data_IF_182528467303
#
_entry.id   IF_182528467303
#
_cell.length_a   1.000
_cell.length_b   1.000
_cell.length_c   1.000
_cell.angle_alpha   90.00
_cell.angle_beta   90.00
_cell.angle_gamma   90.00
#
_symmetry.space_group_name_H-M   'P 1'
#
loop_
_entity.id
_entity.type
_entity.pdbx_description
1 polymer ?
#
# COMPACT_ATOMS: atom_id res chain seq x y z
N UNK A 1 20.98 13.64 18.77
CA UNK A 1 20.70 13.58 17.36
C UNK A 1 21.30 12.49 16.91
N UNK A 2 21.20 11.27 16.90
CA UNK A 2 22.04 10.40 16.07
C UNK A 2 22.21 10.66 14.44
N UNK A 3 23.11 11.28 14.39
CA UNK A 3 23.46 12.04 13.09
C UNK A 3 24.10 10.54 12.27
N UNK A 4 23.54 9.99 11.31
CA UNK A 4 24.29 9.14 10.36
C UNK A 4 24.74 9.51 9.46
N UNK A 5 25.77 10.30 9.60
CA UNK A 5 26.40 10.84 8.67
C UNK A 5 25.43 10.57 7.40
N UNK A 6 24.44 10.99 6.75
CA UNK A 6 23.68 10.94 5.77
C UNK A 6 23.40 12.42 5.11
N UNK A 7 23.71 12.61 3.94
CA UNK A 7 23.91 12.98 2.78
C UNK A 7 22.49 12.77 2.20
N UNK A 8 21.07 13.10 2.59
CA UNK A 8 19.93 12.87 2.10
C UNK A 8 19.15 14.22 2.22
N UNK A 9 17.99 14.04 1.02
CA UNK A 9 16.85 14.96 1.88
C UNK A 9 16.39 14.62 3.02
N UNK A 10 15.71 15.88 3.93
CA UNK A 10 15.34 16.16 5.20
C UNK A 10 14.76 15.18 5.28
N UNK A 11 14.87 14.51 6.72
CA UNK A 11 13.94 13.31 6.68
C UNK A 11 13.45 14.05 8.70
N UNK A 12 12.91 13.58 8.99
CA UNK A 12 12.44 14.26 10.76
C UNK A 12 12.34 12.44 11.48
N UNK A 13 13.09 12.40 13.34
CA UNK A 13 12.46 11.42 13.81
C UNK A 13 11.79 12.03 14.90
N UNK A 14 10.86 10.99 15.09
CA UNK A 14 9.67 11.07 16.22
C UNK A 14 9.64 10.37 17.11
N UNK A 15 9.65 10.14 18.37
CA UNK A 15 9.27 9.08 19.38
C UNK A 15 8.15 9.27 20.07
N UNK A 16 7.52 8.33 19.51
CA UNK A 16 5.73 7.71 19.92
C UNK A 16 5.73 6.46 21.08
N UNK A 17 4.79 6.67 21.90
CA UNK A 17 4.71 5.05 22.70
C UNK A 17 4.10 4.14 21.96
N UNK A 18 4.03 3.11 22.67
CA UNK A 18 3.54 2.35 22.05
C UNK A 18 2.25 2.24 21.67
N UNK A 19 1.16 2.64 22.24
CA UNK A 19 -0.24 3.26 22.09
C UNK A 19 -0.17 4.00 20.60
N UNK A 20 0.61 5.42 21.07
CA UNK A 20 0.60 5.88 19.91
C UNK A 20 0.89 4.92 18.45
N UNK A 21 1.83 4.07 18.45
CA UNK A 21 2.49 3.82 17.40
C UNK A 21 1.40 3.03 16.84
N UNK A 22 0.64 2.07 17.42
CA UNK A 22 -0.48 1.67 17.39
C UNK A 22 -1.68 1.94 16.64
N UNK A 23 -2.30 2.80 17.36
CA UNK A 23 -3.03 4.18 16.63
C UNK A 23 -2.07 4.77 15.19
N UNK A 24 -1.27 4.81 15.27
CA UNK A 24 -0.72 5.79 13.51
C UNK A 24 -0.89 4.86 12.89
N UNK A 25 -0.59 3.65 13.18
CA UNK A 25 -0.33 2.28 12.23
C UNK A 25 -1.92 2.08 11.56
N UNK A 26 -2.88 1.94 12.78
CA UNK A 26 -4.06 1.74 12.24
C UNK A 26 -4.78 3.29 10.95
N UNK A 27 -4.24 3.92 11.05
CA UNK A 27 -4.33 4.99 10.14
C UNK A 27 -3.83 5.43 8.82
N UNK A 28 -2.48 4.79 9.14
CA UNK A 28 -1.78 4.96 7.96
C UNK A 28 -1.23 6.03 8.26
N UNK A 29 -1.33 6.96 8.39
CA UNK A 29 -0.65 8.69 9.01
C UNK A 29 -1.14 9.63 9.92
N UNK A 30 -0.84 9.75 10.76
CA UNK A 30 -1.12 10.55 11.93
C UNK A 30 -2.30 11.08 11.92
N UNK A 31 -2.49 11.92 10.98
CA UNK A 31 -3.85 13.16 11.18
C UNK A 31 -5.24 12.71 10.42
N UNK A 32 -5.06 10.90 9.76
CA UNK A 32 -5.84 10.97 8.90
C UNK A 32 -7.31 10.86 9.19
N UNK A 33 -8.20 10.98 8.43
CA UNK A 33 -9.41 10.72 9.43
C UNK A 33 -10.07 9.01 9.16
N UNK A 34 -10.47 8.53 10.29
CA UNK A 34 -10.86 7.20 10.25
C UNK A 34 -11.95 6.82 10.48
N UNK A 35 -12.93 5.78 10.15
CA UNK A 35 -13.89 5.15 10.70
C UNK A 35 -14.05 3.99 11.12
N UNK A 36 -13.48 3.16 12.36
CA UNK A 36 -13.12 2.15 12.24
C UNK A 36 -11.70 1.93 13.72
N UNK A 37 -11.98 0.30 13.91
CA UNK A 37 -10.38 -0.16 14.84
C UNK A 37 -9.07 -0.04 14.93
N UNK A 38 -8.77 0.36 16.11
CA UNK A 38 -6.96 0.36 16.60
C UNK A 38 -6.77 -0.71 16.45
N UNK A 39 -5.52 -1.22 15.65
CA UNK A 39 -4.57 -2.25 15.29
C UNK A 39 -3.74 -2.54 16.84
N UNK A 40 -3.65 -3.48 17.57
CA UNK A 40 -2.88 -3.87 18.88
C UNK A 40 -1.18 -4.56 18.50
N UNK A 41 -0.89 -4.31 17.31
CA UNK A 41 -0.05 -5.05 17.24
C UNK A 41 1.00 -4.40 17.48
N UNK A 42 2.58 -4.77 18.17
CA UNK A 42 3.73 -3.99 18.35
C UNK A 42 4.07 -3.46 17.22
N UNK A 43 4.47 -2.57 17.13
CA UNK A 43 5.44 -2.12 15.55
C UNK A 43 6.72 -1.04 16.30
N UNK A 44 8.10 -1.76 16.01
CA UNK A 44 9.16 -1.30 16.08
C UNK A 44 9.84 0.04 15.17
N UNK A 45 9.12 0.27 14.05
CA UNK A 45 9.16 1.70 13.80
C UNK A 45 7.80 1.63 12.16
N UNK A 46 7.51 3.24 12.18
CA UNK A 46 6.67 3.68 10.92
C UNK A 46 7.57 4.79 10.20
N UNK A 47 7.39 4.59 9.01
CA UNK A 47 7.69 5.45 7.73
C UNK A 47 6.67 6.29 6.80
N UNK A 48 6.76 7.39 7.06
CA UNK A 48 5.92 8.07 6.54
C UNK A 48 6.63 8.83 5.30
N UNK A 49 5.93 8.63 4.23
CA UNK A 49 6.13 8.93 2.93
C UNK A 49 5.66 10.46 2.51
N UNK A 50 6.32 11.69 1.99
CA UNK A 50 5.92 12.95 2.16
C UNK A 50 7.42 13.78 1.59
N UNK A 51 6.62 14.84 1.50
CA UNK A 51 8.21 16.20 0.83
C UNK A 51 9.31 16.22 2.11
N UNK A 52 8.70 15.64 3.04
CA UNK A 52 9.79 15.37 4.18
C UNK A 52 9.52 13.97 4.70
N UNK A 53 10.19 12.95 4.37
CA UNK A 53 9.77 11.90 5.16
C UNK A 53 9.82 11.98 7.02
N UNK A 54 8.82 11.08 7.43
CA UNK A 54 8.90 10.95 8.88
C UNK A 54 9.26 9.52 9.34
N UNK A 55 10.32 9.33 10.24
CA UNK A 55 10.15 8.01 11.23
C UNK A 55 10.08 8.07 12.33
N UNK A 56 8.69 7.18 12.57
CA UNK A 56 8.62 7.22 14.20
C UNK A 56 9.03 6.21 14.83
N UNK A 57 9.36 6.30 15.88
CA UNK A 57 10.23 5.14 16.55
C UNK A 57 9.98 5.28 17.86
N UNK A 58 9.79 3.70 18.25
CA UNK A 58 8.93 3.25 19.92
C UNK A 58 9.77 3.74 20.92
N UNK A 59 9.00 4.90 22.21
CA UNK A 59 9.60 5.34 22.70
C UNK A 59 10.56 3.90 23.89
N UNK A 60 9.62 2.76 23.99
CA UNK A 60 10.03 1.73 24.87
C UNK A 60 11.56 0.49 24.13
N UNK A 61 11.90 1.38 23.07
CA UNK A 61 13.24 0.53 22.18
C UNK A 61 14.25 0.80 22.96
N UNK A 62 15.11 -0.12 23.29
CA UNK A 62 16.47 0.12 23.34
C UNK A 62 17.22 0.86 22.33
N UNK A 63 18.50 0.88 22.47
CA UNK A 63 19.18 2.02 21.69
C UNK A 63 19.71 0.91 21.12
N UNK A 64 19.54 -0.33 20.99
CA UNK A 64 20.32 -1.46 19.82
C UNK A 64 18.72 -1.69 18.64
N UNK A 65 17.58 -1.20 19.03
CA UNK A 65 16.34 -1.57 18.80
C UNK A 65 16.38 -0.18 17.73
N UNK A 66 16.67 0.48 17.96
CA UNK A 66 16.65 1.71 17.72
C UNK A 66 17.65 2.20 16.49
N UNK A 67 18.65 1.92 16.62
CA UNK A 67 19.60 1.85 15.49
C UNK A 67 19.37 0.76 14.71
N UNK A 68 19.23 -0.29 14.87
CA UNK A 68 18.08 -1.59 14.03
C UNK A 68 17.11 -0.76 12.84
N UNK A 69 15.83 -0.46 13.27
CA UNK A 69 15.01 0.34 13.03
C UNK A 69 15.62 1.75 11.76
N UNK A 70 16.60 2.49 12.21
CA UNK A 70 16.96 3.79 11.92
C UNK A 70 18.14 3.10 11.05
N UNK A 71 18.58 2.04 10.95
CA UNK A 71 19.55 1.42 9.87
C UNK A 71 18.36 0.91 8.71
N UNK A 72 17.15 0.43 9.16
CA UNK A 72 16.15 -0.13 8.15
C UNK A 72 15.52 1.00 7.83
N UNK A 73 15.26 2.09 8.24
CA UNK A 73 14.87 3.61 7.47
C UNK A 73 15.39 4.32 6.66
N UNK A 74 16.89 4.08 6.63
CA UNK A 74 17.83 5.14 5.97
C UNK A 74 17.81 4.02 4.42
N UNK A 75 17.07 2.63 4.51
CA UNK A 75 16.81 1.76 3.22
C UNK A 75 15.74 2.32 2.86
N UNK A 76 14.80 2.53 3.06
CA UNK A 76 13.44 2.84 2.59
C UNK A 76 13.66 4.57 2.26
N UNK A 77 14.39 5.54 3.23
CA UNK A 77 14.89 6.73 2.38
C UNK A 77 15.53 6.69 1.10
N UNK A 78 16.62 5.75 1.34
CA UNK A 78 17.24 5.55 -0.17
C UNK A 78 16.17 5.05 -1.58
N UNK A 79 15.64 4.08 -1.09
CA UNK A 79 14.62 3.89 -2.21
C UNK A 79 13.58 4.45 -2.31
N UNK A 80 12.93 5.46 -1.53
CA UNK A 80 11.66 6.39 -2.00
C UNK A 80 12.42 7.05 -3.06
N UNK A 81 13.50 8.13 -2.58
CA UNK A 81 14.02 8.86 -3.00
C UNK A 81 14.79 8.69 -4.48
N UNK A 82 14.44 7.39 -4.63
CA UNK A 82 15.49 7.09 -6.10
C UNK A 82 14.16 7.06 -7.23
N UNK A 83 13.22 6.31 -6.51
CA UNK A 83 11.75 5.82 -6.99
C UNK A 83 10.86 7.14 -7.68
N UNK A 84 10.74 7.17 -8.99
CA UNK A 84 10.65 8.23 -9.75
C UNK A 84 8.92 9.15 -9.19
N UNK A 85 8.36 7.81 -8.68
CA UNK A 85 6.85 8.31 -8.12
C UNK A 85 6.83 8.95 -6.63
N UNK A 86 7.50 7.47 -5.98
CA UNK A 86 7.43 7.77 -4.45
C UNK A 86 8.04 9.10 -4.07
N UNK A 87 9.52 9.61 -4.96
CA UNK A 87 9.67 11.25 -4.27
C UNK A 87 8.71 12.27 -4.62
N UNK A 88 7.95 11.94 -5.29
CA UNK A 88 6.64 12.93 -5.28
C UNK A 88 5.55 12.91 -4.88
N UNK A 89 5.41 12.02 -3.53
CA UNK A 89 4.24 11.52 -3.12
C UNK A 89 4.20 12.87 -2.14
N UNK A 90 3.16 13.26 -1.93
CA UNK A 90 2.90 14.59 -0.68
C UNK A 90 1.71 13.43 -0.40
N UNK A 91 1.11 13.84 1.26
CA UNK A 91 0.02 13.62 1.60
C UNK A 91 -0.78 14.09 1.53
N UNK A 92 -2.22 13.02 1.45
CA UNK A 92 -3.27 13.38 1.08
C UNK A 92 -3.93 14.14 2.20
N UNK A 93 -4.93 14.90 1.46
CA UNK A 93 -5.92 16.18 2.76
C UNK A 93 -6.93 15.77 3.29
N UNK A 94 -7.26 14.70 3.52
CA UNK A 94 -8.55 13.81 3.87
C UNK A 94 -7.64 13.51 5.65
N UNK A 95 -7.67 14.89 6.28
CA UNK A 95 -7.07 15.32 7.41
C UNK A 95 -8.55 15.10 8.33
N UNK A 96 -8.23 14.20 9.59
CA UNK A 96 -9.34 14.96 10.75
C UNK A 96 -9.80 16.14 10.69
N UNK A 97 -8.80 17.18 10.91
CA UNK A 97 -9.17 18.62 11.08
C UNK A 97 -9.98 18.88 9.59
N UNK A 98 -9.81 18.70 8.50
CA UNK A 98 -10.38 19.21 7.13
C UNK A 98 -11.66 18.51 7.10
N UNK A 99 -11.93 17.13 8.03
CA UNK A 99 -13.30 16.45 7.66
C UNK A 99 -13.81 17.26 9.02
N UNK A 100 -13.48 17.15 10.00
CA UNK A 100 -14.04 18.25 11.15
C UNK A 100 -14.49 20.06 10.84
N UNK A 101 -13.83 20.76 9.53
CA UNK A 101 -14.23 21.25 9.27
C UNK A 101 -16.08 21.51 8.61
N UNK A 102 -16.43 20.38 7.92
CA UNK A 102 -17.05 20.01 7.10
C UNK A 102 -18.84 19.61 8.46
N UNK A 103 -18.37 19.70 9.64
CA UNK A 103 -19.76 18.71 10.35
C UNK A 103 -20.54 20.19 10.67
N UNK A 104 -20.08 21.54 10.68
CA UNK A 104 -20.65 22.63 10.59
C UNK A 104 -21.55 22.66 9.69
N UNK A 105 -21.94 21.95 8.44
CA UNK A 105 -22.73 21.79 7.55
C UNK A 105 -23.60 20.96 7.11
N UNK A 106 -22.72 19.61 7.48
CA UNK A 106 -23.33 18.27 6.74
C UNK A 106 -23.42 17.37 8.20
N UNK A 107 -24.12 16.27 8.47
CA UNK A 107 -24.46 15.26 9.27
C UNK A 107 -23.86 14.49 9.99
N UNK A 108 -22.75 14.21 10.70
CA UNK A 108 -21.96 13.27 10.91
C UNK A 108 -22.18 11.71 9.77
N UNK A 109 -23.45 11.51 10.23
CA UNK A 109 -23.78 10.23 9.72
C UNK A 109 -23.80 10.05 8.14
N UNK A 110 -23.84 11.23 7.37
CA UNK A 110 -24.38 11.48 5.79
C UNK A 110 -22.81 10.95 5.79
N UNK A 111 -21.59 12.45 6.00
CA UNK A 111 -20.28 12.34 5.93
C UNK A 111 -19.35 11.45 5.85
N UNK A 112 -20.05 10.12 6.65
CA UNK A 112 -19.18 8.84 7.00
C UNK A 112 -19.65 8.09 6.29
N UNK A 113 -20.89 8.27 5.78
CA UNK A 113 -21.28 7.36 4.79
C UNK A 113 -20.68 7.34 3.71
N UNK A 114 -20.64 8.66 3.08
CA UNK A 114 -19.71 9.25 1.98
C UNK A 114 -18.35 8.87 2.38
N UNK A 115 -18.01 9.11 3.03
CA UNK A 115 -15.92 8.50 2.89
C UNK A 115 -16.05 7.08 2.65
N UNK A 116 -16.67 6.90 3.57
CA UNK A 116 -16.28 5.29 3.49
C UNK A 116 -16.57 4.72 2.27
N UNK A 117 -17.92 4.94 1.54
CA UNK A 117 -18.00 4.50 0.57
C UNK A 117 -17.29 5.04 -0.84
N UNK A 118 -16.93 6.05 -0.42
CA UNK A 118 -16.02 6.30 -2.22
C UNK A 118 -14.35 6.13 -1.50
N UNK A 119 -14.05 5.91 -0.59
CA UNK A 119 -12.77 5.39 -0.05
C UNK A 119 -12.48 3.50 -0.42
N UNK A 120 -13.51 3.03 -0.25
CA UNK A 120 -13.66 1.61 -0.72
C UNK A 120 -14.15 1.58 -2.53
N UNK A 121 -15.02 2.39 -2.81
CA UNK A 121 -14.53 2.25 -4.26
C UNK A 121 -13.23 2.73 -4.97
N UNK A 122 -12.65 3.13 -4.00
CA UNK A 122 -11.57 4.17 -4.76
C UNK A 122 -10.06 2.71 -4.39
N UNK A 123 -10.55 2.10 -3.76
CA UNK A 123 -9.34 0.98 -3.36
C UNK A 123 -9.42 0.21 -4.20
N UNK A 124 -10.65 -0.44 -5.46
CA UNK A 124 -11.12 -0.96 -6.39
C UNK A 124 -10.91 -0.59 -7.71
N UNK A 125 -11.19 0.65 -8.01
CA UNK A 125 -11.24 1.59 -8.76
C UNK A 125 -9.70 0.98 -9.85
N UNK A 126 -9.74 1.43 -10.85
CA UNK A 126 -8.53 1.07 -11.86
C UNK A 126 -9.17 1.81 -13.08
N UNK A 127 -8.06 2.19 -13.85
CA UNK A 127 -7.81 3.00 -15.75
C UNK A 127 -8.10 1.98 -16.60
N UNK A 128 -8.90 1.83 -17.42
CA UNK A 128 -8.83 0.83 -18.71
C UNK A 128 -8.21 1.71 -19.86
N UNK A 129 -7.27 1.06 -20.43
CA UNK A 129 -7.11 1.37 -21.95
C UNK A 129 -8.25 1.39 -23.15
N UNK A 130 -9.02 0.45 -23.15
CA UNK A 130 -10.40 1.13 -23.74
C UNK A 130 -11.11 1.91 -22.94
N UNK A 131 -11.62 2.81 -24.19
CA UNK A 131 -12.23 4.00 -23.70
C UNK A 131 -13.46 3.44 -23.23
N UNK A 132 -14.16 2.69 -23.98
CA UNK A 132 -15.59 2.23 -23.20
C UNK A 132 -15.54 2.24 -21.55
N UNK A 133 -14.46 2.01 -20.99
CA UNK A 133 -14.24 1.92 -19.63
C UNK A 133 -13.57 2.95 -19.10
N UNK A 134 -14.16 3.66 -18.07
CA UNK A 134 -14.04 5.33 -17.13
C UNK A 134 -13.28 4.16 -15.76
N UNK A 135 -12.45 5.26 -15.02
CA UNK A 135 -12.40 4.94 -13.51
C UNK A 135 -13.18 5.44 -12.66
N UNK A 136 -14.35 5.12 -12.03
CA UNK A 136 -15.06 4.68 -11.32
C UNK A 136 -15.52 6.22 -10.60
N UNK A 137 -13.91 6.96 -10.30
CA UNK A 137 -14.40 8.27 -9.29
C UNK A 137 -14.10 9.45 -10.64
N UNK A 138 -13.24 8.89 -11.41
CA UNK A 138 -13.27 10.27 -12.76
C UNK A 138 -13.98 10.36 -12.84
N UNK A 139 -15.50 9.14 -13.34
CA UNK A 139 -16.70 9.20 -13.57
C UNK A 139 -17.61 9.99 -12.91
N UNK A 140 -17.64 9.62 -11.65
CA UNK A 140 -18.09 10.39 -10.90
C UNK A 140 -18.35 11.59 -10.69
N UNK A 141 -16.78 12.24 -10.87
CA UNK A 141 -16.39 13.54 -10.28
C UNK A 141 -16.93 14.43 -12.15
N UNK A 142 -17.01 13.40 -12.91
CA UNK A 142 -17.38 14.44 -14.57
C UNK A 142 -18.69 14.43 -14.39
N UNK A 143 -19.55 14.00 -13.50
CA UNK A 143 -21.07 14.08 -13.20
C UNK A 143 -21.64 15.10 -11.93
N UNK A 144 -20.42 16.14 -12.41
CA UNK A 144 -21.22 17.50 -10.74
C UNK A 144 -22.32 17.18 -10.71
N UNK A 145 -23.59 17.55 -11.18
CA UNK A 145 -24.88 17.75 -11.05
C UNK A 145 -25.19 17.21 -10.32
N UNK A 146 -24.40 15.83 -10.01
CA UNK A 146 -24.75 14.43 -9.10
C UNK A 146 -25.07 14.81 -7.36
N UNK A 147 -23.74 15.74 -7.45
CA UNK A 147 -23.01 15.61 -6.30
C UNK A 147 -23.17 17.48 -5.75
N UNK A 148 -22.92 17.77 -4.47
CA UNK A 148 -23.04 18.89 -3.71
C UNK A 148 -21.22 19.26 -3.56
N UNK A 149 -20.97 21.11 -3.64
CA UNK A 149 -19.58 20.85 -3.24
C UNK A 149 -18.99 20.32 -2.46
N UNK A 150 -18.75 19.83 -1.72
CA UNK A 150 -18.20 19.20 0.01
C UNK A 150 -18.44 17.75 -0.93
N UNK A 151 -19.26 16.93 -1.41
CA UNK A 151 -19.23 15.98 -2.35
C UNK A 151 -17.87 15.62 -3.17
N UNK A 152 -17.73 16.80 -4.04
CA UNK A 152 -16.74 16.33 -4.96
C UNK A 152 -15.65 17.10 -4.71
N UNK A 153 -15.27 17.64 -3.66
CA UNK A 153 -13.97 17.75 -3.30
C UNK A 153 -13.47 16.54 -2.16
N UNK A 154 -14.25 16.28 -1.44
CA UNK A 154 -14.16 14.69 -1.43
C UNK A 154 -13.62 13.49 -1.96
N UNK A 155 -14.61 13.70 -3.24
CA UNK A 155 -14.17 12.50 -4.14
C UNK A 155 -12.63 12.77 -4.60
N UNK A 156 -12.49 13.70 -5.26
CA UNK A 156 -11.25 14.72 -5.72
C UNK A 156 -9.72 14.31 -4.57
N UNK A 157 -10.30 14.78 -3.30
CA UNK A 157 -9.37 14.12 -2.10
C UNK A 157 -9.29 12.81 -1.45
N UNK A 158 -10.10 12.12 -1.65
CA UNK A 158 -10.00 10.51 -1.58
C UNK A 158 -8.97 9.52 -2.96
N UNK A 159 -9.77 10.54 -4.24
CA UNK A 159 -8.54 10.35 -5.35
C UNK A 159 -7.41 10.50 -5.26
N UNK A 160 -6.86 11.21 -4.80
CA UNK A 160 -5.94 11.95 -4.50
C UNK A 160 -4.70 10.79 -3.44
N UNK A 161 -5.90 10.25 -2.12
CA UNK A 161 -5.31 9.54 -0.66
C UNK A 161 -5.13 7.93 -1.64
N UNK A 162 -6.24 7.49 -2.40
CA UNK A 162 -6.07 6.46 -3.64
C UNK A 162 -4.76 6.19 -4.19
N UNK A 163 -4.40 7.06 -4.61
CA UNK A 163 -3.01 7.11 -5.69
C UNK A 163 -2.20 7.22 -4.91
N UNK A 164 -1.85 7.63 -3.50
CA UNK A 164 -0.52 7.41 -2.68
C UNK A 164 -0.79 6.50 -1.97
N UNK A 165 -1.79 5.75 -1.61
CA UNK A 165 -1.50 4.83 -0.91
C UNK A 165 -0.93 3.41 -2.27
N UNK A 166 -2.16 3.44 -3.19
CA UNK A 166 -1.39 2.64 -4.26
C UNK A 166 -0.31 3.09 -4.76
N UNK A 167 0.07 3.75 -5.02
CA UNK A 167 1.69 3.94 -5.22
C UNK A 167 2.40 3.24 -4.18
N UNK A 168 2.81 3.58 -3.04
CA UNK A 168 3.18 2.74 -1.83
C UNK A 168 3.13 1.29 -2.05
N UNK A 169 2.01 0.77 -2.04
CA UNK A 169 1.66 -0.57 -2.27
C UNK A 169 1.99 -1.33 -3.23
N UNK A 170 2.34 -0.48 -4.21
CA UNK A 170 2.92 -1.48 -5.88
C UNK A 170 4.42 -1.84 -6.06
N UNK A 171 4.94 -0.74 -5.10
CA UNK A 171 6.30 -1.00 -4.75
C UNK A 171 7.12 -2.04 -2.89
N UNK A 172 5.77 -1.72 -2.28
CA UNK A 172 5.76 -2.16 -0.68
C UNK A 172 6.98 -3.57 -0.78
N UNK A 173 6.67 -4.67 -1.69
CA UNK A 173 7.59 -5.40 -1.33
C UNK A 173 9.12 -5.29 -2.18
N UNK A 174 9.42 -4.73 -3.04
CA UNK A 174 10.79 -4.03 -3.76
C UNK A 174 11.44 -2.55 -2.24
N UNK A 175 10.22 -2.19 -1.73
CA UNK A 175 10.73 -1.19 -0.72
C UNK A 175 11.32 -2.02 0.54
N UNK A 176 10.47 -2.60 1.24
CA UNK A 176 10.85 -3.19 2.49
C UNK A 176 12.16 -4.56 2.33
N UNK A 177 12.03 -4.80 1.07
CA UNK A 177 13.65 -5.76 -0.10
C UNK A 177 14.48 -5.22 0.20
N UNK A 178 14.58 -3.86 -0.01
CA UNK A 178 15.64 -2.53 -0.73
C UNK A 178 16.09 -2.61 0.92
N UNK A 179 15.20 -2.19 2.35
CA UNK A 179 15.68 -1.69 3.54
C UNK A 179 15.87 -2.60 3.77
N UNK A 180 16.15 -4.37 3.94
CA UNK A 180 16.73 -5.32 4.29
C UNK A 180 17.88 -5.33 3.96
N UNK A 181 17.93 -5.28 3.05
CA UNK A 181 19.07 -5.91 1.61
C UNK A 181 20.09 -4.90 2.43
N UNK A 182 20.07 -3.49 2.19
CA UNK A 182 20.95 -2.17 2.41
C UNK A 182 21.45 -1.95 3.83
N UNK A 183 20.18 -2.42 4.77
CA UNK A 183 20.55 -2.49 6.51
C UNK A 183 21.97 -3.27 7.22
N UNK A 184 21.80 -4.57 6.68
CA UNK A 184 22.99 -5.20 6.75
C UNK A 184 24.91 -4.55 6.60
N UNK A 185 24.54 -3.45 5.47
CA UNK A 185 26.15 -3.09 4.88
C UNK A 185 25.62 -2.12 5.65
N UNK A 186 25.21 -0.88 6.10
CA UNK A 186 24.49 0.15 6.83
C UNK A 186 25.05 -0.19 8.61
N UNK A 187 24.63 -1.50 9.07
CA UNK A 187 24.93 -1.90 10.32
C UNK A 187 26.33 -2.34 10.60
N UNK A 188 27.17 -2.98 9.26
CA UNK A 188 28.38 -3.35 9.23
C UNK A 188 29.19 -1.98 9.13
N UNK A 189 28.83 -0.58 9.11
CA UNK A 189 29.69 0.23 8.82
C UNK A 189 29.54 1.09 10.39
N UNK A 190 28.75 0.53 11.03
CA UNK A 190 28.20 1.23 12.43
C UNK A 190 29.65 0.40 13.54
N UNK A 191 30.16 1.33 14.20
CA UNK A 191 31.29 1.02 15.48
C UNK A 191 30.22 -0.08 16.50
N UNK A 192 29.58 -1.26 15.90
CA UNK A 192 28.99 -2.05 17.19
C UNK A 192 29.47 -2.86 17.78
N UNK A 193 29.34 -3.06 19.40
CA UNK A 193 29.80 -3.59 20.21
C UNK A 193 29.35 -4.96 19.91
N UNK A 194 30.10 -6.30 20.74
CA UNK A 194 29.80 -7.64 20.33
C UNK A 194 28.24 -7.88 20.61
N UNK A 195 27.94 -7.55 21.81
CA UNK A 195 26.15 -7.20 22.60
C UNK A 195 25.47 -6.68 21.92
N UNK A 196 25.42 -5.96 21.11
CA UNK A 196 24.23 -4.98 20.26
C UNK A 196 24.82 -5.87 18.74
N UNK A 197 25.95 -6.41 18.44
CA UNK A 197 25.80 -7.34 17.15
C UNK A 197 24.76 -8.99 17.87
N UNK A 198 24.96 -9.45 18.93
CA UNK A 198 24.26 -10.46 19.25
C UNK A 198 22.42 -10.04 19.20
N UNK A 199 22.22 -9.06 20.12
CA UNK A 199 21.17 -8.53 20.22
C UNK A 199 20.16 -7.68 19.01
N UNK A 200 21.03 -7.12 17.88
CA UNK A 200 20.57 -7.20 16.33
C UNK A 200 20.35 -8.76 15.82
N UNK A 201 21.36 -9.51 15.72
CA UNK A 201 21.19 -11.19 15.16
C UNK A 201 19.42 -11.65 15.49
N UNK A 202 19.65 -11.29 16.71
CA UNK A 202 18.21 -11.96 17.23
C UNK A 202 16.98 -11.11 17.14
N UNK A 203 16.54 -9.89 16.90
CA UNK A 203 15.92 -8.92 16.02
C UNK A 203 15.90 -9.96 14.73
N UNK A 204 16.80 -9.64 13.95
CA UNK A 204 16.83 -10.13 12.26
C UNK A 204 16.11 -11.50 12.30
N UNK A 205 16.58 -12.53 13.40
CA UNK A 205 15.67 -13.58 13.29
C UNK A 205 14.66 -13.66 13.54
N UNK A 206 13.82 -12.76 13.63
CA UNK A 206 12.52 -12.49 14.44
C UNK A 206 11.84 -12.12 13.27
N UNK A 207 12.24 -11.29 12.50
CA UNK A 207 11.69 -10.71 11.10
C UNK A 207 11.84 -11.61 9.88
N UNK A 208 12.79 -12.37 9.91
CA UNK A 208 12.74 -13.63 9.17
C UNK A 208 12.13 -15.22 9.06
N UNK A 209 11.11 -14.83 10.08
CA UNK A 209 9.99 -15.91 10.40
C UNK A 209 8.84 -16.12 9.32
N UNK A 210 9.43 -17.33 8.55
CA UNK A 210 8.51 -17.28 7.55
C UNK A 210 7.21 -17.33 8.04
N UNK A 211 5.63 -17.00 7.70
CA UNK A 211 4.36 -17.01 8.03
C UNK A 211 3.74 -18.31 7.83
N UNK A 212 2.90 -18.75 8.35
CA UNK A 212 2.13 -19.76 7.93
C UNK A 212 1.39 -19.31 6.34
N UNK A 213 0.86 -18.37 6.67
CA UNK A 213 0.36 -17.76 5.80
C UNK A 213 0.33 -16.61 5.41
N UNK A 214 0.21 -15.85 3.77
CA UNK A 214 1.20 -14.75 3.36
C UNK A 214 2.58 -14.66 3.13
N UNK A 215 3.04 -14.04 2.83
CA UNK A 215 4.57 -13.68 2.06
C UNK A 215 5.41 -12.69 3.27
N UNK A 216 6.43 -13.45 3.89
CA UNK A 216 7.31 -12.30 4.35
C UNK A 216 8.51 -11.50 3.11
N UNK A 217 7.76 -9.88 3.14
CA UNK A 217 8.43 -9.40 1.86
C UNK A 217 9.93 -8.91 2.57
N UNK A 218 10.16 -8.81 3.75
CA UNK A 218 11.84 -8.67 4.03
C UNK A 218 12.41 -10.05 3.72
N UNK A 219 12.04 -11.32 3.49
CA UNK A 219 12.88 -11.93 3.04
C UNK A 219 12.63 -12.23 1.84
N UNK A 220 11.57 -12.47 1.18
CA UNK A 220 11.65 -12.58 -0.27
C UNK A 220 12.05 -10.84 -0.90
N UNK A 221 12.06 -9.59 -0.46
CA UNK A 221 12.46 -8.78 -1.29
C UNK A 221 14.38 -8.70 -1.03
N UNK A 222 14.63 -9.50 0.19
CA UNK A 222 16.23 -9.52 0.01
C UNK A 222 16.72 -10.39 -0.72
N UNK A 223 15.98 -11.79 -0.80
CA UNK A 223 16.74 -12.59 -1.89
C UNK A 223 16.33 -12.30 -3.79
N UNK A 224 14.82 -11.89 -3.69
CA UNK A 224 15.18 -11.03 -4.98
C UNK A 224 16.19 -9.91 -5.03
N UNK A 225 16.32 -8.98 -4.63
CA UNK A 225 17.73 -7.97 -4.62
C UNK A 225 19.00 -8.24 -4.98
N UNK A 226 19.31 -9.72 -3.99
CA UNK A 226 20.60 -10.58 -4.61
C UNK A 226 20.86 -10.96 -5.67
N UNK A 227 19.34 -11.16 -6.36
CA UNK A 227 19.30 -11.68 -7.64
C UNK A 227 19.58 -10.46 -8.99
N UNK A 228 19.47 -9.30 -8.13
CA UNK A 228 19.41 -7.84 -9.11
C UNK A 228 20.89 -7.44 -9.25
N UNK A 229 21.68 -7.36 -10.38
CA UNK A 229 23.40 -7.17 -10.58
C UNK A 229 23.41 -5.60 -10.01
N UNK A 230 24.53 -5.53 -9.25
CA UNK A 230 24.84 -4.45 -9.03
C UNK A 230 24.64 -2.82 -9.72
N UNK A 231 25.40 -3.07 -10.91
CA UNK A 231 25.22 -2.05 -11.85
C UNK A 231 23.55 -1.55 -12.51
N UNK A 232 22.70 -2.70 -12.31
CA UNK A 232 21.18 -2.55 -12.42
C UNK A 232 20.31 -1.89 -11.26
N UNK A 233 21.01 -2.50 -10.67
CA UNK A 233 20.16 -1.68 -8.74
C UNK A 233 19.20 -0.88 -9.20
N UNK A 234 20.17 0.56 -9.16
CA UNK A 234 19.54 2.08 -9.66
C UNK A 234 18.27 2.11 -10.59
N UNK A 235 18.69 1.88 -11.67
CA UNK A 235 18.02 1.35 -12.44
C UNK A 235 16.10 0.92 -11.97
N UNK A 236 16.66 -0.29 -11.42
CA UNK A 236 15.87 -1.10 -10.37
C UNK A 236 14.68 -0.14 -9.92
N UNK A 237 16.00 0.46 -8.93
CA UNK A 237 15.09 1.51 -7.78
C UNK A 237 13.93 2.57 -8.22
N UNK A 238 14.74 2.91 -9.24
CA UNK A 238 14.38 4.07 -9.91
C UNK A 238 13.15 4.02 -10.97
N UNK A 239 12.66 2.63 -11.24
CA UNK A 239 11.03 2.87 -12.32
C UNK A 239 10.24 1.37 -12.09
N UNK A 240 10.69 0.13 -11.60
CA UNK A 240 10.27 -0.92 -11.44
C UNK A 240 9.24 -0.90 -9.92
N UNK A 241 7.61 -1.66 -10.52
CA UNK A 241 6.80 -1.98 -9.55
C UNK A 241 7.16 -3.19 -9.58
N UNK A 242 6.46 -4.08 -7.77
CA UNK A 242 6.55 -5.05 -7.23
C UNK A 242 6.59 -6.39 -8.64
N UNK A 243 4.92 -6.33 -9.07
CA UNK A 243 5.30 -7.14 -10.48
C UNK A 243 6.42 -7.53 -11.14
N UNK A 244 6.93 -6.21 -11.62
CA UNK A 244 8.06 -6.23 -12.15
C UNK A 244 9.28 -6.73 -11.91
N UNK A 245 9.15 -6.61 -10.92
CA UNK A 245 10.49 -6.99 -9.68
C UNK A 245 10.52 -8.70 -9.25
N UNK A 246 9.33 -9.06 -9.54
CA UNK A 246 9.27 -10.81 -9.00
C UNK A 246 9.24 -11.17 -10.88
N UNK A 247 8.61 -10.71 -11.67
CA UNK A 247 8.39 -10.86 -12.87
C UNK A 247 9.98 -11.51 -13.75
N UNK A 248 11.11 -10.24 -13.11
CA UNK A 248 12.84 -10.53 -13.61
C UNK A 248 13.17 -11.10 -12.83
N UNK A 249 13.35 -11.14 -11.27
CA UNK A 249 14.29 -11.62 -10.74
C UNK A 249 13.79 -12.46 -9.76
N UNK A 250 12.55 -13.07 -9.73
CA UNK A 250 11.42 -14.51 -9.17
C UNK A 250 12.58 -15.97 -9.73
N UNK A 251 13.50 -16.21 -9.39
CA UNK A 251 14.12 -17.04 -10.20
C UNK A 251 14.17 -18.39 -9.36
N UNK A 252 14.59 -19.91 -9.62
CA UNK A 252 14.81 -21.06 -9.22
C UNK A 252 15.10 -20.83 -7.58
N UNK A 253 16.62 -20.10 -7.92
CA UNK A 253 17.09 -20.14 -6.73
C UNK A 253 16.40 -19.53 -5.12
N UNK A 254 15.61 -18.45 -5.46
CA UNK A 254 14.87 -17.69 -5.03
C UNK A 254 13.48 -18.43 -4.81
N UNK A 255 13.43 -19.28 -5.24
CA UNK A 255 11.97 -20.44 -5.07
C UNK A 255 11.83 -21.39 -3.94
N UNK A 256 13.38 -22.00 -4.38
CA UNK A 256 14.30 -22.63 -3.52
C UNK A 256 14.26 -22.22 -2.13
N UNK A 257 14.74 -21.23 -1.98
CA UNK A 257 15.31 -20.05 -0.55
C UNK A 257 14.63 -19.98 -0.19
N UNK A 258 13.03 -19.44 -0.89
CA UNK A 258 11.47 -18.93 0.24
C UNK A 258 10.84 -20.00 -0.16
N UNK A 259 10.73 -21.15 -0.46
CA UNK A 259 9.95 -22.38 0.10
C UNK A 259 8.40 -21.69 -0.50
N UNK A 260 8.28 -20.77 -1.22
CA UNK A 260 6.84 -20.45 -1.89
C UNK A 260 5.74 -21.08 -2.51
N UNK A 261 4.66 -21.34 -1.79
CA UNK A 261 3.43 -22.23 -2.06
C UNK A 261 2.40 -21.38 -2.65
N UNK A 262 1.50 -21.67 -3.56
CA UNK A 262 0.35 -21.62 -3.48
C UNK A 262 -1.07 -22.19 -3.47
N UNK A 263 -1.64 -21.90 -2.18
CA UNK A 263 -2.77 -22.93 -1.95
C UNK A 263 -3.96 -22.21 -2.92
N UNK A 264 -4.24 -23.06 -3.59
CA UNK A 264 -5.37 -22.85 -4.64
C UNK A 264 -6.62 -23.96 -4.94
N UNK A 265 -7.91 -23.69 -4.35
CA UNK A 265 -9.06 -24.62 -4.46
C UNK A 265 -8.67 -25.89 -3.10
N UNK A 266 -7.70 -25.59 -2.05
CA UNK A 266 -7.41 -26.80 -1.29
C UNK A 266 -6.31 -27.51 -1.85
N UNK A 267 -5.44 -26.95 -3.11
CA UNK A 267 -4.55 -27.69 -3.81
C UNK A 267 -2.92 -26.90 -3.42
N UNK A 268 -1.84 -27.68 -2.77
CA UNK A 268 -0.97 -26.91 -2.95
C UNK A 268 -0.35 -27.17 -4.57
N UNK A 269 0.04 -25.51 -4.83
CA UNK A 269 0.71 -25.37 -5.87
C UNK A 269 2.28 -24.66 -5.72
N UNK A 270 3.34 -25.68 -6.01
CA UNK A 270 4.64 -25.37 -5.47
C UNK A 270 5.61 -25.29 -6.67
N UNK A 271 5.18 -25.96 -7.80
CA UNK A 271 6.14 -25.45 -8.81
C UNK A 271 7.03 -24.19 -9.32
N UNK A 272 8.19 -23.82 -9.42
CA UNK A 272 8.61 -22.73 -9.66
C UNK A 272 7.76 -21.89 -10.58
N UNK A 273 7.42 -22.50 -11.78
CA UNK A 273 6.67 -21.44 -13.11
C UNK A 273 4.95 -21.21 -12.77
N UNK A 274 4.26 -22.23 -11.73
CA UNK A 274 3.20 -21.49 -11.70
C UNK A 274 3.08 -20.88 -10.29
N UNK A 275 4.05 -21.01 -9.33
CA UNK A 275 3.98 -19.94 -8.40
C UNK A 275 4.35 -18.61 -8.82
N UNK A 276 5.53 -18.39 -10.18
CA UNK A 276 5.45 -17.25 -10.61
C UNK A 276 4.66 -16.60 -11.16
N UNK A 277 3.70 -17.58 -11.48
CA UNK A 277 2.70 -16.81 -12.52
C UNK A 277 1.70 -16.40 -11.68
N UNK A 278 1.28 -17.31 -10.34
CA UNK A 278 0.61 -16.63 -8.94
C UNK A 278 1.18 -15.67 -8.96
N UNK A 279 2.31 -15.30 -8.61
CA UNK A 279 2.85 -13.74 -8.05
C UNK A 279 2.62 -12.94 -8.77
N UNK A 280 3.18 -13.02 -9.89
CA UNK A 280 3.09 -11.86 -10.93
C UNK A 280 1.53 -11.08 -10.99
N UNK A 281 0.73 -11.91 -10.77
CA UNK A 281 -1.01 -11.68 -11.34
C UNK A 281 -1.39 -11.20 -9.70
N UNK A 282 -0.90 -11.95 -8.50
CA UNK A 282 -1.25 -11.41 -7.06
C UNK A 282 -0.41 -9.95 -6.72
N UNK A 283 0.91 -9.95 -7.45
CA UNK A 283 1.47 -8.36 -7.32
C UNK A 283 0.66 -7.24 -8.36
N UNK A 284 0.28 -7.57 -9.11
CA UNK A 284 -0.72 -6.90 -10.77
C UNK A 284 -1.62 -6.42 -9.98
N UNK A 285 -2.58 -7.65 -9.52
CA UNK A 285 -4.16 -7.45 -9.01
C UNK A 285 -4.87 -7.63 -7.80
N UNK A 286 -4.17 -6.92 -6.64
CA UNK A 286 -3.98 -7.18 -5.06
C UNK A 286 -5.30 -7.11 -5.00
N UNK A 287 -6.67 -6.65 -5.39
CA UNK A 287 -7.95 -6.18 -5.14
C UNK A 287 -8.83 -6.75 -6.37
N UNK A 288 -10.01 -6.70 -6.72
CA UNK A 288 -10.82 -6.67 -7.61
C UNK A 288 -10.64 -5.58 -8.16
N UNK A 289 -11.22 -5.31 -9.57
CA UNK A 289 -10.90 -4.07 -10.29
C UNK A 289 -11.84 -3.45 -11.22
N UNK A 290 -12.60 -2.87 -10.60
CA UNK A 290 -14.00 -2.18 -11.25
C UNK A 290 -14.07 -1.14 -12.23
N UNK A 291 -14.51 -1.00 -13.17
CA UNK A 291 -14.59 0.09 -13.85
C UNK A 291 -15.94 0.53 -14.21
N UNK A 292 -16.07 1.92 -15.00
CA UNK A 292 -17.78 2.22 -15.63
C UNK A 292 -17.81 2.07 -16.72
N UNK A 293 -18.71 1.21 -17.16
CA UNK A 293 -19.05 0.65 -18.68
C UNK A 293 -20.02 2.03 -19.32
N UNK A 294 -19.37 2.86 -19.69
CA UNK A 294 -19.84 4.07 -20.30
C UNK A 294 -20.89 3.97 -21.32
N UNK A 295 -21.08 3.14 -22.31
CA UNK A 295 -21.87 2.56 -23.32
C UNK A 295 -22.86 2.11 -22.73
N UNK A 296 -22.86 1.03 -21.57
CA UNK A 296 -23.95 0.50 -21.10
C UNK A 296 -25.01 1.56 -20.14
N UNK A 297 -24.29 2.45 -19.66
CA UNK A 297 -24.44 3.59 -18.93
C UNK A 297 -25.12 4.40 -19.45
N UNK A 298 -24.95 4.72 -20.90
CA UNK A 298 -25.55 5.89 -21.96
C UNK A 298 -27.15 4.74 -22.47
N UNK A 299 -26.96 3.04 -22.69
CA UNK A 299 -28.14 2.72 -22.86
C UNK A 299 -28.81 2.85 -22.48
N UNK A 300 -28.66 1.95 -21.22
CA UNK A 300 -29.69 1.64 -19.51
C UNK A 300 -30.12 3.12 -19.22
N UNK A 301 -29.57 4.48 -18.72
CA UNK A 301 -29.60 5.37 -18.40
C UNK A 301 -29.44 5.34 -16.67
N UNK A 302 -28.89 4.24 -16.57
CA UNK A 302 -28.22 3.55 -15.06
C UNK A 302 -26.68 3.48 -14.99
N UNK A 303 -26.12 3.98 -13.66
CA UNK A 303 -24.67 3.61 -13.84
C UNK A 303 -24.55 2.45 -14.03
N UNK A 304 -23.47 1.60 -14.46
CA UNK A 304 -23.27 0.21 -15.24
C UNK A 304 -21.88 -0.11 -14.70
N UNK A 305 -21.59 -0.60 -13.59
CA UNK A 305 -19.87 -0.95 -12.96
C UNK A 305 -19.55 -2.53 -13.78
N UNK A 306 -18.75 -2.88 -14.19
CA UNK A 306 -17.63 -3.94 -14.64
C UNK A 306 -16.60 -4.05 -13.34
N UNK A 307 -16.32 -5.73 -13.06
CA UNK A 307 -15.66 -6.01 -12.21
C UNK A 307 -14.86 -7.13 -12.80
N UNK A 308 -13.55 -7.21 -12.92
CA UNK A 308 -12.75 -7.94 -13.32
C UNK A 308 -11.82 -8.49 -11.89
N UNK A 309 -11.16 -9.93 -11.50
CA UNK A 309 -10.68 -10.35 -10.31
C UNK A 309 -10.18 -11.69 -11.17
N UNK A 310 -8.65 -11.68 -10.72
CA UNK A 310 -8.15 -12.91 -10.97
C UNK A 310 -8.42 -14.01 -9.67
N UNK A 311 -9.13 -13.57 -8.74
CA UNK A 311 -9.64 -14.71 -7.35
C UNK A 311 -10.88 -14.48 -7.16
N UNK A 312 -11.26 -15.67 -6.23
CA UNK A 312 -13.10 -15.35 -6.16
C UNK A 312 -13.18 -14.24 -5.62
N UNK A 313 -14.19 -13.97 -6.09
CA UNK A 313 -15.02 -12.01 -5.75
C UNK A 313 -16.06 -12.54 -4.39
N UNK A 314 -15.55 -11.50 -3.88
CA UNK A 314 -16.66 -11.51 -2.49
C UNK A 314 -17.77 -10.45 -2.80
N UNK A 315 -18.71 -11.40 -3.32
CA UNK A 315 -20.19 -11.16 -3.90
C UNK A 315 -20.63 -10.15 -2.65
N UNK A 316 -20.78 -9.94 -1.78
CA UNK A 316 -21.33 -9.62 -0.47
C UNK A 316 -20.86 -8.01 -0.40
N UNK A 317 -19.66 -8.44 -0.54
CA UNK A 317 -18.88 -7.24 -0.45
C UNK A 317 -19.09 -6.00 -1.36
N UNK A 318 -19.41 -6.71 -2.93
CA UNK A 318 -19.89 -6.09 -3.63
C UNK A 318 -21.10 -5.44 -3.39
N UNK A 319 -22.06 -6.31 -3.14
CA UNK A 319 -23.60 -6.05 -2.92
C UNK A 319 -23.47 -4.65 -1.60
N UNK A 320 -22.98 -4.37 -1.59
CA UNK A 320 -23.07 -3.74 -0.15
C UNK A 320 -22.48 -2.47 -0.36
N UNK A 321 -21.55 -2.38 -1.51
CA UNK A 321 -20.87 -1.35 -1.83
C UNK A 321 -22.00 -0.75 -3.11
N UNK A 322 -22.66 -1.44 -3.52
CA UNK A 322 -23.47 -1.19 -4.39
C UNK A 322 -24.86 -0.35 -3.68
N UNK A 323 -25.11 -0.99 -2.18
CA UNK A 323 -25.90 -0.50 -1.37
C UNK A 323 -26.13 0.81 -1.06
N UNK A 324 -24.54 0.73 -0.49
CA UNK A 324 -24.12 2.68 -0.14
C UNK A 324 -24.39 3.47 -1.26
N UNK A 325 -23.54 3.31 -2.13
CA UNK A 325 -23.78 4.25 -4.09
C UNK A 325 -25.33 4.67 -4.17
N UNK A 326 -26.00 3.48 -4.11
CA UNK A 326 -27.39 3.69 -4.75
C UNK A 326 -28.02 4.51 -3.64
N UNK A 327 -27.63 5.38 -2.81
CA UNK A 327 -27.77 5.81 -1.38
C UNK A 327 -27.65 7.15 -1.77
N UNK A 328 -26.54 6.91 -1.92
CA UNK A 328 -25.41 8.73 -2.06
C UNK A 328 -25.97 9.05 -3.71
N UNK A 329 -26.17 8.28 -4.79
CA UNK A 329 -26.80 8.75 -5.99
C UNK A 329 -27.92 8.65 -6.47
N UNK A 330 -28.77 8.43 -5.28
CA UNK A 330 -30.27 8.19 -5.11
C UNK A 330 -30.97 8.00 -6.60
N UNK A 331 -30.03 6.98 -7.14
CA UNK A 331 -30.46 5.97 -8.42
C UNK A 331 -29.87 4.63 -8.66
N UNK A 332 -30.89 3.78 -8.93
CA UNK A 332 -30.24 2.21 -9.13
C UNK A 332 -28.86 2.19 -10.15
N UNK A 333 -28.36 1.07 -9.47
CA UNK A 333 -26.43 0.91 -10.12
C UNK A 333 -26.64 -0.64 -10.35
N UNK A 334 -26.02 -1.04 -11.84
CA UNK A 334 -25.75 -2.38 -12.13
C UNK A 334 -24.26 -1.95 -11.92
N UNK A 335 -23.79 -3.99 -11.01
CA UNK A 335 -22.89 -4.36 -11.04
C UNK A 335 -22.69 -5.64 -11.85
N UNK A 336 -21.89 -5.80 -13.05
CA UNK A 336 -21.64 -6.90 -14.06
C UNK A 336 -20.48 -7.66 -14.02
N UNK A 337 -19.70 -8.80 -14.64
CA UNK A 337 -18.89 -9.06 -14.59
C UNK A 337 -18.23 -8.68 -16.08
N UNK A 338 -17.12 -8.48 -15.91
CA UNK A 338 -16.27 -7.65 -16.92
C UNK A 338 -16.03 -8.81 -18.09
N UNK A 339 -17.02 -8.92 -19.17
CA UNK A 339 -16.98 -10.24 -20.45
C UNK A 339 -15.93 -9.91 -21.11
N UNK A 340 -15.18 -10.82 -20.89
CA UNK A 340 -13.78 -11.15 -21.89
C UNK A 340 -14.35 -11.53 -23.17
N UNK A 341 -14.82 -10.89 -24.24
CA UNK A 341 -15.08 -11.47 -25.58
C UNK A 341 -14.28 -10.37 -26.48
#
# INVERSE_FOLDING_TARGET
MLDMGMKMTSYEIHYLTSEEMAEMQSRGYRNRYLTGSESTKPVHEIFEIDSTCRIYLNKQNSNTENLFSLAHCKGHLEFVNAHIKLKKLTKPRVTFDYVMSLYDQVEKEELDHFIITIRELAEICDSSKNPRYMNPLDYLYSQRQWFESWQLDLIKEITYEAEYFRTIQKTKLMNEGWASYSQKETLKEMNLTTKEKLEITQIEARLHYKPEEGLNYYSLGKALWSEVPVKHQDNVKKRFYDEQFIEQFYTEAVHLEEEVSVLLNQRDINSFQNVKAHLVKYFKHHTPKVYVDQEATNETGYLTFRYMSPYQVDIDHLTNLKNRLEKILRQPIYIKPLNNK
#
